data_IF_522061191179
#
_entry.id   IF_522061191179
#
_cell.length_a   1.000
_cell.length_b   1.000
_cell.length_c   1.000
_cell.angle_alpha   90.00
_cell.angle_beta   90.00
_cell.angle_gamma   90.00
#
_symmetry.space_group_name_H-M   'P 1'
#
loop_
_entity.id
_entity.type
_entity.pdbx_description
1 polymer ?
#
# COMPACT_ATOMS: atom_id res chain seq x y z
N UNK A 1 -12.28 42.31 -27.67
CA UNK A 1 -11.45 40.96 -27.45
C UNK A 1 -12.81 39.85 -27.22
N UNK A 2 -12.35 38.77 -27.79
CA UNK A 2 -13.08 37.58 -28.26
C UNK A 2 -12.64 36.90 -26.98
N UNK A 3 -13.10 36.93 -25.76
CA UNK A 3 -13.06 35.81 -24.82
C UNK A 3 -13.74 34.65 -25.28
N UNK A 4 -12.68 33.88 -25.90
CA UNK A 4 -13.21 32.15 -25.90
C UNK A 4 -13.32 31.46 -24.72
N UNK A 5 -14.14 31.67 -24.24
CA UNK A 5 -14.19 30.71 -22.65
C UNK A 5 -14.11 28.83 -23.19
N UNK A 6 -12.97 28.75 -23.32
CA UNK A 6 -12.57 26.99 -23.74
C UNK A 6 -13.53 26.31 -23.77
N UNK A 7 -13.83 26.39 -22.05
CA UNK A 7 -15.32 25.16 -21.01
C UNK A 7 -16.07 25.28 -21.85
N UNK A 8 -16.55 26.59 -22.45
CA UNK A 8 -18.03 26.09 -22.95
C UNK A 8 -17.89 25.47 -24.65
N UNK A 9 -17.04 25.85 -25.17
CA UNK A 9 -16.54 24.79 -26.39
C UNK A 9 -16.99 23.31 -26.34
N UNK A 10 -17.21 22.50 -27.20
CA UNK A 10 -17.41 21.33 -27.32
C UNK A 10 -15.80 20.77 -27.16
N UNK A 11 -14.92 21.02 -27.78
CA UNK A 11 -13.73 20.71 -27.79
C UNK A 11 -12.90 21.24 -25.78
N UNK A 12 -13.22 21.87 -25.51
CA UNK A 12 -13.04 22.27 -23.93
C UNK A 12 -14.20 21.34 -22.61
N UNK A 13 -15.40 20.69 -23.17
CA UNK A 13 -16.15 19.89 -22.75
C UNK A 13 -15.16 18.68 -22.65
N UNK A 14 -14.83 18.10 -23.96
CA UNK A 14 -14.09 17.09 -23.91
C UNK A 14 -12.79 16.60 -23.15
N UNK A 15 -12.09 18.09 -23.42
CA UNK A 15 -11.05 18.39 -22.50
C UNK A 15 -11.03 17.42 -20.77
N UNK A 16 -12.24 18.17 -20.35
CA UNK A 16 -12.59 18.46 -18.72
C UNK A 16 -12.81 16.89 -18.66
N UNK A 17 -14.20 16.48 -19.77
CA UNK A 17 -13.79 14.91 -19.54
C UNK A 17 -12.97 13.99 -19.67
N UNK A 18 -11.93 14.33 -20.20
CA UNK A 18 -11.27 12.92 -20.45
C UNK A 18 -10.06 13.52 -18.92
N UNK A 19 -9.75 14.85 -18.41
CA UNK A 19 -9.12 14.93 -16.97
C UNK A 19 -9.63 14.41 -15.68
N UNK A 20 -11.19 14.59 -15.99
CA UNK A 20 -12.08 13.20 -14.71
C UNK A 20 -12.00 12.06 -14.96
N UNK A 21 -11.80 11.55 -16.03
CA UNK A 21 -11.94 9.96 -16.24
C UNK A 21 -10.41 9.67 -15.86
N UNK A 22 -9.22 10.42 -15.95
CA UNK A 22 -8.03 10.32 -15.60
C UNK A 22 -7.73 10.42 -14.33
N UNK A 23 -8.61 11.38 -13.64
CA UNK A 23 -8.54 11.76 -12.55
C UNK A 23 -9.22 10.04 -11.15
N UNK A 24 -10.11 9.76 -11.83
CA UNK A 24 -11.32 8.91 -11.29
C UNK A 24 -10.36 7.73 -11.85
N UNK A 25 -9.57 6.91 -12.85
CA UNK A 25 -9.20 6.08 -12.50
C UNK A 25 -7.88 6.10 -11.63
N UNK A 26 -6.92 7.11 -11.71
CA UNK A 26 -5.86 7.14 -11.01
C UNK A 26 -6.30 7.39 -9.54
N UNK A 27 -7.40 7.63 -9.05
CA UNK A 27 -7.71 7.59 -7.62
C UNK A 27 -8.28 6.40 -7.54
N UNK A 28 -8.76 5.44 -8.15
CA UNK A 28 -9.65 4.19 -7.98
C UNK A 28 -7.81 2.92 -7.78
N UNK A 29 -7.02 3.29 -9.13
CA UNK A 29 -5.71 2.68 -9.45
C UNK A 29 -5.24 2.78 -7.56
N UNK A 30 -5.11 4.15 -7.33
CA UNK A 30 -4.34 4.33 -5.87
C UNK A 30 -4.90 3.82 -4.57
N UNK A 31 -6.65 4.34 -4.80
CA UNK A 31 -7.57 3.58 -3.89
C UNK A 31 -7.46 1.73 -3.30
N UNK A 32 -7.17 1.35 -5.06
CA UNK A 32 -6.73 -0.43 -4.69
C UNK A 32 -5.48 -0.71 -3.75
N UNK A 33 -4.76 0.02 -4.36
CA UNK A 33 -3.12 -0.31 -4.04
C UNK A 33 -3.10 -0.25 -2.49
N UNK A 34 -3.36 1.25 -2.16
CA UNK A 34 -3.85 1.37 -0.58
C UNK A 34 -4.64 0.42 0.17
N UNK A 35 -5.89 -0.08 -0.42
CA UNK A 35 -6.30 -1.47 0.12
C UNK A 35 -5.88 -2.28 0.18
N UNK A 36 -4.80 -2.77 -1.08
CA UNK A 36 -4.16 -4.25 -0.79
C UNK A 36 -2.93 -3.76 0.12
N UNK A 37 -2.15 -2.79 0.07
CA UNK A 37 -1.56 -2.75 1.20
C UNK A 37 -1.80 -2.64 2.53
N UNK A 38 -2.79 -2.01 2.94
CA UNK A 38 -3.28 -1.65 4.03
C UNK A 38 -3.56 -3.75 4.78
N UNK A 39 -4.08 -4.12 3.81
CA UNK A 39 -4.59 -5.58 3.63
C UNK A 39 -3.78 -6.72 4.19
N UNK A 40 -2.23 -6.34 3.43
CA UNK A 40 -1.17 -7.50 3.69
C UNK A 40 -0.44 -7.00 4.99
N UNK A 41 -0.39 -5.82 5.32
CA UNK A 41 0.40 -5.09 6.22
C UNK A 41 -0.58 -6.38 7.71
N UNK A 42 -1.73 -6.34 7.73
CA UNK A 42 -3.07 -6.50 9.00
C UNK A 42 -2.90 -8.20 8.40
N UNK A 43 -2.48 -8.99 7.45
CA UNK A 43 -2.65 -10.34 7.57
C UNK A 43 -0.66 -10.84 8.05
N UNK A 44 -0.02 -9.77 7.83
CA UNK A 44 1.46 -10.15 8.12
C UNK A 44 1.30 -9.95 10.12
N UNK A 45 0.65 -9.07 10.79
CA UNK A 45 0.59 -8.94 12.04
C UNK A 45 -0.17 -9.94 12.46
N UNK A 46 -1.20 -10.61 11.91
CA UNK A 46 -2.33 -10.93 12.59
C UNK A 46 -1.05 -12.94 12.28
N UNK A 47 -0.58 -12.87 11.17
CA UNK A 47 0.22 -14.23 10.94
C UNK A 47 1.29 -14.30 12.25
N UNK A 48 1.75 -13.05 12.51
CA UNK A 48 2.80 -13.20 13.27
C UNK A 48 2.01 -13.98 14.97
N UNK A 49 0.55 -13.22 15.20
CA UNK A 49 -0.34 -13.32 16.39
C UNK A 49 -0.31 -14.31 16.72
N UNK A 50 -0.63 -15.50 15.48
CA UNK A 50 -1.01 -16.91 15.94
C UNK A 50 0.02 -17.71 15.88
N UNK A 51 1.27 -17.46 15.45
CA UNK A 51 2.36 -18.16 15.69
C UNK A 51 3.07 -17.86 16.62
N UNK A 52 3.07 -16.86 17.21
CA UNK A 52 4.33 -16.38 18.08
C UNK A 52 3.72 -15.61 19.31
N UNK A 53 2.37 -15.36 19.46
CA UNK A 53 1.39 -14.48 19.99
C UNK A 53 1.56 -12.46 19.72
N UNK A 54 0.99 -12.29 20.85
CA UNK A 54 0.97 -10.42 20.08
C UNK A 54 2.25 -10.07 20.12
N UNK A 55 2.45 -9.38 18.56
CA UNK A 55 3.36 -8.67 18.08
C UNK A 55 3.82 -7.62 19.36
N UNK A 56 4.81 -7.37 19.72
CA UNK A 56 5.62 -5.89 19.95
C UNK A 56 5.24 -4.86 19.47
N UNK A 57 5.23 -3.66 19.80
CA UNK A 57 4.78 -2.46 19.13
C UNK A 57 5.60 -1.89 18.26
N UNK A 58 7.00 -2.13 17.99
CA UNK A 58 8.18 -1.79 17.25
C UNK A 58 7.84 -2.88 16.07
N UNK A 59 7.54 -4.27 15.99
CA UNK A 59 7.30 -4.87 14.71
C UNK A 59 5.99 -4.36 14.76
N UNK A 60 4.80 -4.16 15.10
CA UNK A 60 3.43 -3.88 14.61
C UNK A 60 4.29 -2.30 13.78
N UNK A 61 4.52 -1.18 14.40
CA UNK A 61 4.80 -0.45 13.85
C UNK A 61 6.32 -0.05 12.31
N UNK A 62 6.76 -1.43 12.80
CA UNK A 62 7.80 -1.42 11.61
C UNK A 62 6.95 -2.08 9.87
N UNK A 63 5.92 -2.79 10.60
CA UNK A 63 5.33 -3.85 9.74
C UNK A 63 4.50 -2.66 8.76
N UNK A 64 3.70 -1.65 9.84
CA UNK A 64 2.59 -0.62 9.29
C UNK A 64 3.29 0.86 8.16
N UNK A 65 4.83 0.74 8.91
CA UNK A 65 5.15 1.63 7.47
C UNK A 65 5.99 1.18 6.36
N UNK A 66 6.17 0.27 6.23
CA UNK A 66 6.28 -0.91 4.65
C UNK A 66 5.12 -0.25 3.62
N UNK A 67 5.53 0.45 2.78
CA UNK A 67 5.01 0.96 2.00
C UNK A 67 5.05 0.19 0.52
N UNK A 68 6.02 -1.02 0.48
CA UNK A 68 6.41 -1.68 -0.28
C UNK A 68 5.76 -3.25 -0.84
N UNK A 69 5.16 -3.54 -1.69
CA UNK A 69 4.09 -4.61 -1.92
C UNK A 69 4.96 -5.66 -1.75
N UNK A 70 6.48 -5.39 -2.43
CA UNK A 70 7.29 -6.90 -2.44
C UNK A 70 7.83 -7.84 -1.68
N UNK A 71 8.30 -6.55 -0.51
CA UNK A 71 8.31 -6.94 0.74
C UNK A 71 7.67 -7.00 1.53
N UNK A 72 6.49 -6.79 1.64
CA UNK A 72 5.41 -7.52 2.62
C UNK A 72 5.15 -8.63 2.04
N UNK A 73 5.49 -9.01 0.39
CA UNK A 73 4.61 -10.51 0.30
C UNK A 73 6.30 -11.79 0.09
N UNK A 74 7.45 -11.09 0.75
CA UNK A 74 8.63 -12.08 1.08
C UNK A 74 8.28 -12.44 2.76
N UNK A 75 8.15 -11.07 3.30
CA UNK A 75 7.93 -11.34 4.90
C UNK A 75 6.81 -12.18 4.91
N UNK A 76 5.81 -11.99 3.96
CA UNK A 76 4.12 -13.68 4.42
C UNK A 76 5.04 -14.93 4.22
N UNK A 77 6.19 -14.53 3.22
CA UNK A 77 6.70 -15.93 2.74
C UNK A 77 7.85 -16.76 3.75
N UNK A 78 8.14 -15.64 4.35
CA UNK A 78 9.30 -15.87 5.64
C UNK A 78 8.29 -16.41 7.05
N UNK A 79 7.05 -15.70 7.29
CA UNK A 79 5.88 -15.97 8.47
C UNK A 79 5.76 -17.43 7.93
N UNK A 80 5.55 -18.01 6.76
CA UNK A 80 4.78 -19.37 7.00
C UNK A 80 5.81 -20.17 6.97
N UNK A 81 7.09 -20.13 6.96
CA UNK A 81 7.95 -20.83 6.92
C UNK A 81 8.58 -21.37 7.99
N UNK A 82 9.07 -20.04 8.88
CA UNK A 82 10.23 -20.00 9.55
C UNK A 82 9.17 -20.47 11.04
N UNK A 83 9.73 -20.78 12.08
CA UNK A 83 9.02 -20.90 13.50
C UNK A 83 9.85 -20.40 14.20
N UNK A 84 10.89 -19.85 13.75
CA UNK A 84 11.72 -18.29 14.43
C UNK A 84 11.28 -17.37 14.60
N UNK A 85 11.07 -16.91 15.73
CA UNK A 85 10.08 -15.34 16.07
C UNK A 85 11.48 -14.68 15.94
N UNK A 86 12.43 -14.70 16.57
CA UNK A 86 13.89 -13.81 16.40
C UNK A 86 14.14 -13.70 15.06
N UNK A 87 14.68 -14.79 14.18
CA UNK A 87 14.42 -14.52 12.93
C UNK A 87 13.17 -14.07 11.57
N UNK A 88 12.21 -14.07 12.38
CA UNK A 88 11.14 -13.65 11.85
C UNK A 88 11.08 -11.85 11.80
N UNK A 89 11.53 -11.63 13.04
CA UNK A 89 11.85 -9.86 13.52
C UNK A 89 12.89 -9.46 13.09
N UNK A 90 13.78 -9.80 13.00
CA UNK A 90 15.00 -9.70 12.07
C UNK A 90 14.71 -9.49 10.55
N UNK A 91 14.09 -9.72 9.89
CA UNK A 91 13.48 -9.91 8.84
C UNK A 91 13.15 -8.55 8.05
N UNK A 92 11.93 -8.44 9.42
CA UNK A 92 10.47 -7.38 9.11
C UNK A 92 11.53 -5.90 9.43
N UNK A 93 12.42 -5.96 10.53
CA UNK A 93 13.24 -4.91 10.78
C UNK A 93 14.04 -4.10 9.58
N UNK A 94 15.01 -4.95 8.95
CA UNK A 94 15.89 -5.19 7.75
C UNK A 94 14.85 -4.71 6.76
N UNK A 95 13.55 -5.01 6.49
CA UNK A 95 12.66 -4.99 5.48
C UNK A 95 12.02 -3.19 6.01
N UNK A 96 12.08 -2.83 6.95
CA UNK A 96 11.72 -1.31 7.67
C UNK A 96 12.64 -0.36 7.23
N UNK A 97 14.21 -0.75 7.32
CA UNK A 97 14.86 0.15 7.09
C UNK A 97 15.74 0.63 5.65
N UNK A 98 15.14 -0.22 5.06
CA UNK A 98 14.87 -0.11 3.50
C UNK A 98 14.26 1.02 2.83
N UNK A 99 13.49 1.43 3.56
CA UNK A 99 11.85 2.08 3.27
C UNK A 99 12.56 3.56 2.73
#
# INVERSE_FOLDING_TARGET
>A
MLNFDLAETKAGKELINMGLIEGLEKGEKKGEKKGRLQKARELLIWSYEEKWGEPPEYITKAVRNLSENHKLNELFKIVLKTNNKDSFERSVIQAAENV
#
